data_IF_964972780999
#
_entry.id   IF_964972780999
#
_cell.length_a   1.000
_cell.length_b   1.000
_cell.length_c   1.000
_cell.angle_alpha   90.00
_cell.angle_beta   90.00
_cell.angle_gamma   90.00
#
_symmetry.space_group_name_H-M   'P 1'
#
loop_
_entity.id
_entity.type
_entity.pdbx_description
1 polymer ?
#
# COMPACT_ATOMS: atom_id res chain seq x y z
N UNK A 1 18.08 -54.47 33.32
CA UNK A 1 16.92 -53.49 33.41
C UNK A 1 17.84 -52.62 34.90
N UNK A 2 17.16 -51.03 34.69
CA UNK A 2 17.82 -50.11 35.47
C UNK A 2 18.40 -49.25 34.64
N UNK A 3 18.18 -48.39 33.65
CA UNK A 3 17.87 -46.73 33.85
C UNK A 3 18.75 -45.89 34.26
N UNK A 4 20.07 -45.01 33.68
CA UNK A 4 20.12 -43.42 33.94
C UNK A 4 20.66 -43.39 32.81
N UNK A 5 19.42 -42.47 32.00
CA UNK A 5 19.77 -41.38 30.40
C UNK A 5 20.54 -40.36 31.48
N UNK A 6 21.35 -40.15 31.90
CA UNK A 6 22.45 -38.71 32.27
C UNK A 6 21.73 -37.56 31.35
N UNK A 7 21.33 -36.48 32.03
CA UNK A 7 21.03 -35.48 31.57
C UNK A 7 22.17 -34.73 31.04
N UNK A 8 22.38 -34.63 29.48
CA UNK A 8 23.04 -33.10 28.76
C UNK A 8 22.07 -32.37 28.42
N UNK A 9 21.24 -31.32 28.84
CA UNK A 9 20.90 -29.90 28.58
C UNK A 9 22.28 -29.20 28.64
N UNK A 10 22.64 -29.26 27.68
CA UNK A 10 23.95 -28.40 27.06
C UNK A 10 23.57 -27.34 26.49
N UNK A 11 22.90 -26.22 27.10
CA UNK A 11 22.79 -24.83 27.12
C UNK A 11 23.76 -24.17 25.14
N UNK A 12 21.98 -24.31 24.63
CA UNK A 12 22.55 -23.16 23.54
C UNK A 12 21.39 -22.50 23.46
N UNK A 13 21.94 -21.41 24.68
CA UNK A 13 20.67 -20.23 24.71
C UNK A 13 21.79 -18.82 24.49
N UNK A 14 23.01 -19.16 24.21
CA UNK A 14 23.86 -17.71 24.01
C UNK A 14 24.09 -17.04 22.58
N UNK A 15 23.80 -18.00 21.75
CA UNK A 15 23.93 -17.65 19.83
C UNK A 15 22.71 -16.70 19.21
N UNK A 16 21.53 -16.26 20.08
CA UNK A 16 21.01 -15.66 19.10
C UNK A 16 20.79 -13.75 20.17
N UNK A 17 22.00 -13.99 20.10
CA UNK A 17 22.24 -12.01 20.80
C UNK A 17 22.56 -11.47 19.23
N UNK A 18 21.56 -11.11 18.64
CA UNK A 18 22.06 -9.93 17.63
C UNK A 18 21.24 -10.25 16.23
N UNK A 19 20.32 -10.75 16.18
CA UNK A 19 18.88 -10.30 15.42
C UNK A 19 18.33 -9.32 15.97
N UNK A 20 18.73 -7.71 15.42
CA UNK A 20 18.15 -6.60 15.40
C UNK A 20 16.22 -7.04 15.27
N UNK A 21 15.72 -7.18 15.99
CA UNK A 21 14.30 -7.34 16.32
C UNK A 21 14.21 -6.02 15.15
N UNK A 22 13.52 -5.84 13.89
CA UNK A 22 12.99 -5.25 13.25
C UNK A 22 11.63 -5.25 13.83
N UNK A 23 11.65 -3.96 15.12
CA UNK A 23 10.47 -3.41 15.33
C UNK A 23 9.27 -3.73 14.08
N UNK A 24 8.18 -4.48 14.53
CA UNK A 24 7.27 -4.38 13.51
C UNK A 24 6.77 -2.82 13.70
N UNK A 25 7.10 -2.52 12.86
CA UNK A 25 6.99 -0.71 11.73
C UNK A 25 5.39 -1.14 11.70
N UNK A 26 4.71 -1.10 12.67
CA UNK A 26 3.61 -0.34 13.28
C UNK A 26 3.00 0.41 11.93
N UNK A 27 3.13 0.57 10.76
CA UNK A 27 2.43 1.89 9.76
C UNK A 27 0.95 1.91 10.31
N UNK A 28 0.21 2.13 11.01
CA UNK A 28 -0.80 2.57 10.98
C UNK A 28 -1.11 2.66 9.76
N UNK A 29 -1.72 2.00 9.38
CA UNK A 29 -2.26 1.52 7.84
C UNK A 29 -2.94 3.28 7.06
N UNK A 30 -2.02 4.14 7.36
CA UNK A 30 -2.60 5.37 6.01
C UNK A 30 -2.84 4.83 4.81
N UNK A 31 -4.35 5.19 5.13
CA UNK A 31 -5.24 4.95 3.54
C UNK A 31 -3.77 5.00 2.39
N UNK A 32 -3.30 3.95 2.16
CA UNK A 32 -2.43 4.26 0.53
C UNK A 32 -2.59 5.33 -0.49
N UNK A 33 -2.49 6.44 -0.51
CA UNK A 33 -2.90 7.63 -1.40
C UNK A 33 -2.23 7.32 -3.04
N UNK A 34 -2.66 7.04 -4.23
CA UNK A 34 -2.12 7.57 -5.25
C UNK A 34 -2.69 8.78 -5.88
N UNK A 35 -1.93 9.39 -6.92
CA UNK A 35 -2.67 10.55 -7.60
C UNK A 35 -2.93 9.71 -9.23
N UNK A 36 -4.24 10.18 -9.46
CA UNK A 36 -5.08 9.92 -10.56
C UNK A 36 -4.54 10.77 -11.62
N UNK A 37 -3.91 10.92 -12.92
CA UNK A 37 -4.00 12.08 -13.37
C UNK A 37 -4.91 11.41 -14.55
N UNK A 38 -6.32 12.56 -14.93
CA UNK A 38 -7.02 12.20 -16.35
C UNK A 38 -6.22 13.01 -17.62
N UNK A 39 -6.52 12.50 -18.73
CA UNK A 39 -5.42 12.82 -19.56
C UNK A 39 -5.97 12.71 -20.89
N UNK A 40 -6.02 13.79 -21.66
CA UNK A 40 -6.90 14.59 -22.88
C UNK A 40 -6.18 13.18 -23.92
N UNK A 41 -7.30 12.25 -24.16
CA UNK A 41 -7.43 11.55 -25.56
C UNK A 41 -6.46 11.77 -26.85
N UNK A 42 -6.15 13.53 -27.07
CA UNK A 42 -6.20 13.89 -28.12
C UNK A 42 -4.59 14.25 -28.21
N UNK A 43 -4.62 15.00 -27.15
CA UNK A 43 -2.90 15.66 -27.06
C UNK A 43 -2.44 14.82 -25.66
N UNK A 44 -2.72 14.11 -25.31
CA UNK A 44 -2.04 13.18 -23.80
C UNK A 44 -1.74 13.77 -22.96
N UNK A 45 -2.37 15.50 -22.63
CA UNK A 45 -2.39 16.25 -21.88
C UNK A 45 -2.96 15.82 -20.44
N UNK A 46 -2.35 17.03 -19.19
CA UNK A 46 -3.05 16.27 -18.14
C UNK A 46 -4.17 17.62 -17.78
N UNK A 47 -5.46 16.77 -18.22
CA UNK A 47 -6.61 17.78 -17.87
C UNK A 47 -7.44 18.07 -16.51
N UNK A 48 -6.98 17.10 -15.30
CA UNK A 48 -7.10 16.68 -14.18
C UNK A 48 -6.60 15.82 -13.58
N UNK A 49 -6.31 15.95 -11.55
CA UNK A 49 -5.89 14.91 -10.98
C UNK A 49 -6.73 15.09 -9.81
N UNK A 50 -6.34 13.96 -9.03
CA UNK A 50 -7.28 13.26 -7.91
C UNK A 50 -6.18 12.82 -6.87
N UNK A 51 -6.10 12.94 -5.34
CA UNK A 51 -5.75 11.85 -4.43
C UNK A 51 -6.71 10.83 -4.37
N UNK A 52 -6.37 9.84 -4.58
CA UNK A 52 -7.13 8.46 -4.78
C UNK A 52 -7.04 7.80 -3.53
N UNK A 53 -8.04 7.25 -2.67
CA UNK A 53 -7.62 6.15 -2.42
C UNK A 53 -7.26 4.66 -2.42
N UNK A 54 -5.96 4.09 -2.72
CA UNK A 54 -5.37 3.25 -3.58
C UNK A 54 -6.13 1.95 -3.43
N UNK A 55 -6.78 1.73 -2.77
CA UNK A 55 -7.70 0.49 -2.16
C UNK A 55 -8.78 0.49 -3.19
N UNK A 56 -9.61 1.85 -3.46
CA UNK A 56 -10.55 1.65 -4.17
C UNK A 56 -10.90 2.04 -5.51
N UNK A 57 -9.43 2.28 -6.48
CA UNK A 57 -9.57 2.12 -7.67
C UNK A 57 -9.64 0.82 -8.27
N UNK A 58 -10.60 0.67 -9.54
CA UNK A 58 -11.35 0.08 -10.26
C UNK A 58 -11.22 0.52 -11.57
N UNK A 59 -10.52 -0.21 -12.51
CA UNK A 59 -10.90 -0.08 -14.13
C UNK A 59 -12.05 -1.16 -14.57
N UNK A 60 -13.12 -0.27 -15.53
CA UNK A 60 -13.94 -1.20 -16.25
C UNK A 60 -14.25 -1.00 -17.43
N UNK A 61 -14.01 -2.28 -18.03
CA UNK A 61 -13.85 -2.64 -19.58
C UNK A 61 -14.91 -2.86 -19.82
N UNK A 62 -16.33 -2.63 -19.57
CA UNK A 62 -17.54 -3.09 -20.18
C UNK A 62 -18.68 -2.17 -19.51
N UNK A 63 -19.52 -1.66 -20.30
CA UNK A 63 -20.13 -0.24 -19.31
C UNK A 63 -20.74 -0.40 -18.17
N UNK A 64 -20.59 0.80 -17.39
CA UNK A 64 -19.68 1.91 -17.92
C UNK A 64 -17.92 1.76 -17.57
N UNK A 65 -17.68 2.38 -18.59
CA UNK A 65 -16.08 1.80 -19.38
C UNK A 65 -15.53 3.23 -18.67
N UNK A 66 -14.01 2.78 -17.85
CA UNK A 66 -13.57 3.80 -17.60
C UNK A 66 -12.81 3.28 -16.26
N UNK A 67 -12.77 4.47 -15.22
CA UNK A 67 -12.13 4.48 -14.09
C UNK A 67 -12.91 4.82 -12.73
N UNK A 68 -12.59 4.18 -11.54
CA UNK A 68 -13.64 4.72 -10.55
C UNK A 68 -12.54 4.29 -9.43
N UNK A 69 -13.19 5.63 -8.53
CA UNK A 69 -12.04 5.77 -6.86
C UNK A 69 -12.79 6.67 -6.04
N UNK A 70 -12.49 6.31 -4.52
CA UNK A 70 -12.60 7.49 -3.89
C UNK A 70 -11.51 8.46 -3.84
N UNK A 71 -12.19 9.95 -3.95
CA UNK A 71 -11.33 11.17 -3.80
C UNK A 71 -10.94 11.35 -2.21
N UNK A 72 -9.48 11.03 -1.74
CA UNK A 72 -9.30 11.43 -0.25
C UNK A 72 -9.49 12.59 0.16
N UNK A 73 -9.44 13.52 -0.69
CA UNK A 73 -9.82 15.41 -0.76
C UNK A 73 -11.13 15.37 -0.16
N UNK A 74 -12.42 14.87 -1.08
CA UNK A 74 -13.58 14.96 -0.97
C UNK A 74 -14.07 14.07 -0.47
N UNK A 75 -13.78 13.05 -0.39
CA UNK A 75 -14.49 11.41 0.09
C UNK A 75 -15.51 11.31 -1.17
N UNK A 76 -15.88 11.87 -2.13
CA UNK A 76 -16.70 11.34 -3.11
C UNK A 76 -16.08 10.24 -3.90
N UNK A 77 -17.14 9.51 -4.50
CA UNK A 77 -16.51 8.70 -5.36
C UNK A 77 -16.85 9.05 -6.67
N UNK A 78 -15.24 9.24 -7.68
CA UNK A 78 -15.15 9.78 -8.91
C UNK A 78 -15.10 8.71 -10.41
N UNK A 79 -15.96 9.17 -11.13
CA UNK A 79 -15.72 8.20 -12.08
C UNK A 79 -15.58 9.37 -13.31
N UNK A 80 -14.56 8.81 -14.60
CA UNK A 80 -14.81 9.32 -15.67
C UNK A 80 -14.26 7.97 -16.47
N UNK A 81 -14.21 8.33 -17.67
CA UNK A 81 -14.45 7.66 -18.82
C UNK A 81 -12.89 8.03 -19.77
N UNK A 82 -11.99 7.34 -20.01
CA UNK A 82 -10.87 7.98 -21.06
C UNK A 82 -9.40 7.43 -20.34
N UNK A 83 -8.27 8.46 -20.74
CA UNK A 83 -6.80 7.83 -20.69
C UNK A 83 -6.49 8.17 -18.81
N UNK A 84 -5.78 7.82 -18.42
CA UNK A 84 -5.18 8.25 -16.89
C UNK A 84 -4.09 7.95 -16.78
N UNK A 85 -3.06 8.41 -15.89
CA UNK A 85 -1.66 8.12 -15.25
C UNK A 85 -2.05 7.46 -13.84
N UNK A 86 -1.24 7.04 -13.31
CA UNK A 86 -1.35 6.55 -11.89
C UNK A 86 -0.06 6.81 -10.97
N UNK A 87 0.10 7.69 -10.58
CA UNK A 87 1.32 7.43 -9.56
C UNK A 87 1.33 7.73 -8.39
N UNK A 88 1.85 6.19 -7.67
CA UNK A 88 1.88 5.99 -6.12
C UNK A 88 3.06 7.18 -5.09
N UNK A 89 2.74 7.49 -4.74
CA UNK A 89 2.98 8.85 -3.21
C UNK A 89 3.03 8.05 -1.96
N UNK A 90 4.64 8.05 -1.61
CA UNK A 90 4.34 7.32 -0.07
C UNK A 90 4.20 8.96 0.63
N UNK A 91 2.75 9.45 0.73
CA UNK A 91 2.83 10.20 2.04
C UNK A 91 4.25 10.19 3.28
N UNK A 92 5.22 11.03 3.40
CA UNK A 92 6.43 10.89 4.33
C UNK A 92 5.57 11.40 5.62
N UNK A 93 5.74 10.24 6.44
CA UNK A 93 5.18 10.67 8.01
C UNK A 93 5.68 11.86 8.72
N UNK A 94 6.37 12.54 7.79
CA UNK A 94 7.36 13.87 8.22
C UNK A 94 7.34 15.00 7.92
N UNK A 95 5.63 15.41 7.39
CA UNK A 95 5.26 16.61 7.65
C UNK A 95 4.05 17.14 8.24
N UNK A 96 3.69 17.34 9.22
CA UNK A 96 2.83 17.66 9.66
C UNK A 96 3.25 18.80 10.97
#
# INVERSE_FOLDING_TARGET
MHRKLVLIFSIVALLISGCAQTQPNHTIPGTELKKIIQLDLKTNQPIKSWNAQADTIRQHFAPPVGITFKDADSGKTVHFDGSYKSESYQTSPNLR
#
